data_IF_757902397074
#
_entry.id   IF_757902397074
#
_cell.length_a   1.000
_cell.length_b   1.000
_cell.length_c   1.000
_cell.angle_alpha   90.00
_cell.angle_beta   90.00
_cell.angle_gamma   90.00
#
_symmetry.space_group_name_H-M   'P 1'
#
loop_
_entity.id
_entity.type
_entity.pdbx_description
1 polymer ?
#
# COMPACT_ATOMS: atom_id res chain seq x y z
N UNK A 1 -12.06 17.52 -4.92
CA UNK A 1 -11.13 17.17 -3.84
C UNK A 1 -11.62 15.91 -2.97
N UNK A 2 -10.98 15.16 -2.58
CA UNK A 2 -11.83 14.01 -1.78
C UNK A 2 -10.67 13.21 -0.62
N UNK A 3 -11.32 13.37 0.84
CA UNK A 3 -10.49 12.91 1.38
C UNK A 3 -10.85 11.03 2.01
N UNK A 4 -9.99 10.42 1.86
CA UNK A 4 -10.38 8.69 1.58
C UNK A 4 -8.46 8.60 1.92
N UNK A 5 -8.68 7.12 2.34
CA UNK A 5 -7.29 6.12 2.58
C UNK A 5 -7.36 4.99 1.77
N UNK A 6 -6.13 4.40 2.04
CA UNK A 6 -6.00 3.23 1.44
C UNK A 6 -5.13 1.92 2.28
N UNK A 7 -5.77 0.91 2.24
CA UNK A 7 -4.94 -0.42 3.38
C UNK A 7 -4.52 -1.38 2.36
N UNK A 8 -2.79 -1.70 1.89
CA UNK A 8 -2.71 -2.49 0.83
C UNK A 8 -2.63 -3.82 1.71
N UNK A 9 -3.27 -4.48 2.01
CA UNK A 9 -3.67 -5.53 2.54
C UNK A 9 -3.16 -7.27 2.25
N UNK A 10 -2.31 -6.60 1.61
CA UNK A 10 -1.70 -7.60 0.20
C UNK A 10 -0.02 -7.79 0.92
N UNK A 11 0.22 -6.36 1.71
CA UNK A 11 1.93 -6.34 2.34
C UNK A 11 2.97 -5.96 1.28
N UNK A 12 2.37 -5.62 -0.08
CA UNK A 12 3.60 -5.18 -1.52
C UNK A 12 2.83 -4.32 -2.00
N UNK A 13 3.88 -3.21 -3.08
CA UNK A 13 3.87 -1.64 -3.28
C UNK A 13 2.72 -2.06 -4.63
N UNK A 14 2.67 -2.97 -5.34
CA UNK A 14 1.10 -3.15 -6.35
C UNK A 14 0.03 -2.47 -5.76
N UNK A 15 -0.84 -3.72 -5.34
CA UNK A 15 -1.66 -2.91 -4.46
C UNK A 15 -1.25 -1.96 -3.83
N UNK A 16 -0.67 -1.33 -3.05
CA UNK A 16 -0.81 0.00 -2.62
C UNK A 16 -0.37 0.95 -4.06
N UNK A 17 -0.08 1.11 -4.88
CA UNK A 17 0.35 2.33 -6.18
C UNK A 17 -0.99 2.17 -7.24
N UNK A 18 -0.84 0.49 -7.85
CA UNK A 18 -1.49 0.84 -9.08
C UNK A 18 -3.04 0.78 -8.84
N UNK A 19 -3.71 0.30 -7.97
CA UNK A 19 -5.42 1.21 -7.64
C UNK A 19 -5.85 2.45 -7.79
N UNK A 20 -4.57 3.10 -7.43
CA UNK A 20 -4.81 4.14 -7.14
C UNK A 20 -4.12 5.67 -8.09
N UNK A 21 -3.19 4.90 -8.50
CA UNK A 21 -2.33 6.47 -9.72
C UNK A 21 -2.18 5.87 -11.51
N UNK A 22 -2.66 4.17 -11.63
CA UNK A 22 -2.79 3.62 -12.35
C UNK A 22 -3.49 4.63 -13.56
N UNK A 23 -3.36 4.52 -14.80
CA UNK A 23 -4.40 5.74 -15.48
C UNK A 23 -5.14 4.80 -15.83
N UNK A 24 -5.58 3.23 -16.17
CA UNK A 24 -6.85 2.69 -16.31
C UNK A 24 -7.48 2.41 -15.45
N UNK A 25 -7.14 2.67 -13.59
CA UNK A 25 -7.92 2.52 -12.61
C UNK A 25 -8.91 3.73 -12.37
N UNK A 26 -9.00 4.93 -13.32
CA UNK A 26 -9.83 5.74 -13.71
C UNK A 26 -10.95 5.34 -12.63
N UNK A 27 -12.24 5.90 -12.07
CA UNK A 27 -13.33 5.29 -11.73
C UNK A 27 -14.42 5.04 -13.35
N UNK A 28 -15.24 4.52 -13.91
CA UNK A 28 -15.44 3.23 -13.15
C UNK A 28 -14.89 2.33 -12.71
N UNK A 29 -13.80 2.00 -13.13
CA UNK A 29 -12.88 1.05 -13.39
C UNK A 29 -12.04 0.29 -11.85
N UNK A 30 -12.02 1.86 -11.59
CA UNK A 30 -10.92 1.33 -9.85
C UNK A 30 -11.02 2.98 -8.99
N UNK A 31 -9.97 3.02 -8.32
CA UNK A 31 -10.03 4.02 -7.39
C UNK A 31 -9.13 4.62 -7.69
N UNK A 32 -8.28 5.45 -8.86
CA UNK A 32 -7.84 6.66 -9.33
C UNK A 32 -9.08 7.71 -9.17
N UNK A 33 -9.11 8.33 -7.93
CA UNK A 33 -9.84 9.17 -7.52
C UNK A 33 -9.20 10.52 -7.93
N UNK A 34 -8.30 10.56 -7.74
CA UNK A 34 -7.76 11.96 -8.46
C UNK A 34 -7.59 12.11 -9.96
N UNK A 35 -7.50 11.06 -10.59
CA UNK A 35 -7.55 11.00 -12.23
C UNK A 35 -6.34 11.04 -12.65
N UNK A 36 -4.80 10.65 -12.02
CA UNK A 36 -3.71 10.72 -12.35
C UNK A 36 -3.38 9.90 -13.12
N UNK A 37 -2.68 10.75 -14.37
CA UNK A 37 -2.36 9.50 -15.38
C UNK A 37 -0.45 10.45 -15.60
N UNK A 38 0.51 9.32 -15.67
CA UNK A 38 1.88 9.14 -16.36
C UNK A 38 2.01 8.28 -16.80
N UNK A 39 2.87 8.54 -18.02
CA UNK A 39 2.76 7.11 -18.81
C UNK A 39 4.78 6.26 -18.06
N UNK A 40 5.47 6.79 -17.33
CA UNK A 40 6.45 6.48 -17.00
C UNK A 40 5.97 5.68 -15.65
N UNK A 41 5.39 5.93 -15.13
CA UNK A 41 4.44 5.77 -14.21
C UNK A 41 3.49 4.02 -13.73
N UNK A 42 2.87 4.39 -15.26
CA UNK A 42 2.37 3.24 -15.71
C UNK A 42 3.33 2.25 -16.36
N UNK A 43 4.36 2.50 -17.04
CA UNK A 43 5.43 1.62 -17.56
C UNK A 43 5.66 1.01 -16.16
N UNK A 44 6.57 1.50 -15.06
CA UNK A 44 7.07 1.00 -14.52
C UNK A 44 6.20 -0.05 -13.28
N UNK A 45 5.10 0.96 -13.07
CA UNK A 45 3.99 -0.69 -12.43
C UNK A 45 4.19 -2.07 -12.86
N UNK A 46 3.48 -1.51 -14.80
CA UNK A 46 3.21 -2.70 -15.73
C UNK A 46 4.77 -4.00 -15.84
N UNK A 47 5.85 -2.83 -15.62
CA UNK A 47 7.11 -3.61 -15.50
C UNK A 47 7.37 -4.58 -14.47
N UNK A 48 7.06 -3.95 -13.62
CA UNK A 48 7.21 -4.32 -12.12
C UNK A 48 6.52 -5.75 -11.89
N UNK A 49 5.65 -6.05 -12.54
CA UNK A 49 4.76 -7.00 -12.59
C UNK A 49 5.28 -8.39 -13.40
N UNK A 50 6.21 -8.07 -14.28
CA UNK A 50 6.18 -9.22 -15.26
C UNK A 50 7.87 -9.24 -14.80
N UNK A 51 8.54 -8.95 -13.58
CA UNK A 51 9.76 -9.18 -13.33
C UNK A 51 9.69 -10.15 -11.76
N UNK A 52 10.33 -10.78 -11.69
CA UNK A 52 10.37 -11.59 -10.19
C UNK A 52 11.76 -11.03 -9.38
N UNK A 53 12.86 -10.32 -9.60
CA UNK A 53 13.94 -9.65 -9.78
C UNK A 53 13.39 -8.98 -8.56
N UNK A 54 13.62 -8.63 -6.52
CA UNK A 54 13.50 -8.08 -6.18
C UNK A 54 14.36 -7.05 -6.35
N UNK A 55 15.67 -6.66 -6.73
CA UNK A 55 16.51 -5.46 -7.12
C UNK A 55 15.67 -4.71 -7.85
N UNK A 56 15.05 -5.34 -9.12
CA UNK A 56 14.41 -4.89 -10.41
C UNK A 56 13.07 -4.37 -9.91
N UNK A 57 12.34 -5.08 -9.07
CA UNK A 57 11.06 -4.41 -8.68
C UNK A 57 11.35 -3.60 -7.61
N UNK A 58 12.27 -3.24 -6.73
CA UNK A 58 12.50 -1.76 -5.70
C UNK A 58 12.62 -0.88 -6.32
N UNK A 59 13.62 -0.99 -7.69
CA UNK A 59 13.97 0.11 -8.66
C UNK A 59 12.62 0.68 -9.00
N UNK A 60 11.86 0.10 -9.93
CA UNK A 60 10.56 0.12 -10.79
C UNK A 60 9.81 0.93 -9.46
N UNK A 61 9.64 0.16 -8.40
CA UNK A 61 8.32 1.18 -7.51
C UNK A 61 8.72 2.18 -7.06
N UNK A 62 9.65 2.32 -6.78
CA UNK A 62 11.16 4.07 -6.36
C UNK A 62 10.78 4.65 -7.44
N UNK A 63 11.08 4.78 -8.37
CA UNK A 63 10.87 5.63 -9.84
C UNK A 63 9.68 5.87 -10.57
N UNK A 64 8.45 4.80 -10.04
CA UNK A 64 7.17 5.15 -10.08
C UNK A 64 7.05 6.37 -9.14
N UNK A 65 6.82 6.07 -7.55
CA UNK A 65 7.19 6.99 -6.21
C UNK A 65 7.32 7.89 -6.43
N UNK A 66 8.80 8.41 -6.86
CA UNK A 66 9.23 9.69 -7.51
C UNK A 66 9.00 10.70 -7.86
N UNK A 67 7.98 10.16 -9.32
CA UNK A 67 7.51 10.83 -10.38
C UNK A 67 6.04 11.11 -9.57
N UNK A 68 5.30 10.50 -8.53
CA UNK A 68 4.25 9.82 -8.23
C UNK A 68 4.23 11.38 -7.03
N UNK A 69 5.25 11.14 -6.11
CA UNK A 69 5.51 12.38 -5.41
C UNK A 69 6.01 13.82 -5.68
N UNK A 70 6.73 14.02 -6.59
CA UNK A 70 7.11 15.16 -7.31
C UNK A 70 5.78 16.07 -7.71
N UNK A 71 5.09 15.36 -8.87
CA UNK A 71 3.47 15.53 -9.42
C UNK A 71 2.62 16.17 -8.35
N UNK A 72 2.70 15.13 -6.91
CA UNK A 72 1.75 15.86 -6.09
C UNK A 72 -0.01 15.80 -6.33
N UNK A 73 -0.21 14.33 -7.03
CA UNK A 73 -1.73 14.45 -7.20
C UNK A 73 -2.72 14.23 -6.10
N UNK A 74 -1.71 13.82 -4.98
CA UNK A 74 -2.40 13.76 -3.76
C UNK A 74 -1.78 14.62 -2.91
N UNK A 75 -2.48 15.61 -1.63
CA UNK A 75 -2.12 15.41 -0.44
C UNK A 75 -1.54 14.43 0.71
N UNK A 76 -0.61 14.04 0.61
CA UNK A 76 -0.68 12.83 1.88
C UNK A 76 -0.70 13.12 2.61
N UNK A 77 -1.77 12.77 3.83
CA UNK A 77 -2.09 13.72 5.30
C UNK A 77 -0.92 12.71 5.98
N UNK A 78 -1.17 11.42 6.70
CA UNK A 78 -0.80 11.06 7.39
C UNK A 78 -0.90 9.50 7.49
N UNK A 79 -0.02 8.10 8.12
CA UNK A 79 -0.15 6.82 8.58
C UNK A 79 -0.66 6.63 9.92
N UNK A 80 -1.76 5.68 10.17
CA UNK A 80 -2.49 5.58 11.24
C UNK A 80 -1.54 4.47 11.83
N UNK A 81 -1.25 5.06 13.43
CA UNK A 81 -1.09 3.95 14.18
C UNK A 81 -2.06 2.84 15.26
N UNK A 82 -2.29 1.62 15.21
CA UNK A 82 -3.00 0.83 15.90
C UNK A 82 -2.75 0.99 17.02
N UNK A 83 -3.66 0.83 17.93
CA UNK A 83 -3.54 0.78 19.40
C UNK A 83 -4.42 -0.23 19.88
N UNK A 84 -3.80 -1.22 20.65
CA UNK A 84 -4.20 -2.22 20.79
C UNK A 84 -3.52 -2.50 22.61
N UNK A 85 -4.23 -3.57 23.53
CA UNK A 85 -4.54 -3.48 24.49
C UNK A 85 -4.60 -4.88 24.87
N UNK A 86 -3.95 -5.92 25.26
CA UNK A 86 -4.52 -7.18 25.93
C UNK A 86 -3.81 -7.42 27.47
N UNK A 87 -4.40 -8.48 28.13
CA UNK A 87 -4.02 -8.36 29.54
C UNK A 87 -2.60 -9.22 29.59
N UNK A 88 -1.86 -8.77 31.18
CA UNK A 88 -0.18 -9.12 31.01
C UNK A 88 -0.26 -10.87 31.07
N UNK A 89 -1.41 -11.60 31.43
CA UNK A 89 -1.40 -12.96 31.43
C UNK A 89 -1.73 -13.69 29.92
N UNK A 90 -1.94 -12.56 28.87
CA UNK A 90 -1.83 -13.40 27.20
C UNK A 90 -0.68 -13.15 26.97
N UNK A 91 0.02 -13.91 26.03
CA UNK A 91 1.17 -14.46 25.44
C UNK A 91 1.25 -14.85 24.46
N UNK A 92 1.83 -14.48 23.64
CA UNK A 92 2.01 -15.10 21.79
C UNK A 92 0.40 -14.54 21.32
N UNK A 93 0.10 -13.05 21.55
CA UNK A 93 -1.23 -12.50 20.49
C UNK A 93 -0.41 -11.48 20.20
N UNK A 94 -0.60 -10.86 18.91
CA UNK A 94 0.07 -9.90 18.72
C UNK A 94 -0.92 -9.26 17.05
N UNK A 95 -1.55 -7.68 17.02
CA UNK A 95 -1.95 -7.32 16.07
C UNK A 95 -0.90 -6.92 15.41
N UNK A 96 -1.05 -7.00 13.73
CA UNK A 96 -0.49 -7.33 12.82
C UNK A 96 -0.74 -6.11 11.98
N UNK A 97 0.10 -4.66 11.02
CA UNK A 97 -0.31 -3.74 10.71
C UNK A 97 -1.31 -3.70 9.54
N UNK A 98 -1.96 -4.84 9.30
CA UNK A 98 -3.09 -5.36 8.11
C UNK A 98 -4.59 -5.05 9.34
N UNK A 99 -4.54 -5.09 10.28
CA UNK A 99 -4.98 -4.74 11.54
C UNK A 99 -5.83 -6.41 11.72
N UNK A 100 -4.95 -7.45 11.21
CA UNK A 100 -5.22 -8.83 11.65
C UNK A 100 -4.55 -9.40 12.73
N UNK A 101 -4.58 -10.18 13.16
CA UNK A 101 -3.86 -11.26 14.16
C UNK A 101 -3.47 -12.03 14.22
N UNK A 102 -2.01 -12.20 14.79
CA UNK A 102 -1.35 -13.27 14.65
C UNK A 102 -1.08 -13.89 15.99
N UNK A 103 -1.59 -15.22 16.62
CA UNK A 103 -2.26 -15.68 17.73
C UNK A 103 -1.55 -17.09 17.79
N UNK A 104 -1.05 -17.80 16.29
CA UNK A 104 -0.74 -19.40 16.91
C UNK A 104 0.22 -19.94 17.65
N UNK A 105 0.91 -18.51 18.66
CA UNK A 105 1.35 -19.41 19.96
C UNK A 105 1.09 -18.94 21.31
N UNK A 106 -0.39 -18.11 20.99
CA UNK A 106 -1.34 -17.39 22.02
C UNK A 106 -1.30 -18.79 23.57
N UNK A 107 -1.12 -18.17 24.49
CA UNK A 107 -1.38 -19.04 25.60
C UNK A 107 -1.44 -17.70 27.32
N UNK A 108 -2.23 -18.53 28.16
CA UNK A 108 -2.51 -17.45 29.39
C UNK A 108 -1.59 -18.37 30.60
N UNK A 109 -0.93 -17.49 30.79
CA UNK A 109 -0.34 -18.23 32.39
C UNK A 109 -1.25 -17.70 33.86
#
# INVERSE_FOLDING_TARGET
MFYTGWSASTGEADWALSPLFASQNWPPTQFNTAFYSNKQVDSDLAAALKTNDPQEKTRLYKEAQDIIWKESPWIPLVVEKLVSAHSKNLTGFWIMPDTGFSFDDADLK
#
